data_IF_234268053537
#
_entry.id   IF_234268053537
#
_cell.length_a   1.000
_cell.length_b   1.000
_cell.length_c   1.000
_cell.angle_alpha   90.00
_cell.angle_beta   90.00
_cell.angle_gamma   90.00
#
_symmetry.space_group_name_H-M   'P 1'
#
loop_
_entity.id
_entity.type
_entity.pdbx_description
1 polymer ?
#
# COMPACT_ATOMS: atom_id res chain seq x y z
N UNK A 1 40.62 -24.79 33.81
CA UNK A 1 40.53 -24.06 32.13
C UNK A 1 39.11 -23.84 32.48
N UNK A 2 38.32 -22.93 32.53
CA UNK A 2 36.81 -22.82 32.01
C UNK A 2 37.27 -22.23 30.62
N UNK A 3 36.59 -23.16 29.91
CA UNK A 3 35.94 -21.87 28.39
C UNK A 3 34.55 -21.24 28.90
N UNK A 4 34.64 -19.51 28.73
CA UNK A 4 33.47 -18.83 29.13
C UNK A 4 32.90 -18.57 27.30
N UNK A 5 31.42 -19.32 27.24
CA UNK A 5 31.19 -19.39 26.02
C UNK A 5 30.15 -18.07 25.78
N UNK A 6 30.58 -16.60 25.84
CA UNK A 6 30.01 -15.20 25.75
C UNK A 6 29.22 -15.48 24.49
N UNK A 7 28.28 -16.09 23.96
CA UNK A 7 27.29 -15.85 22.73
C UNK A 7 26.62 -15.11 23.47
N UNK A 8 26.84 -13.61 23.72
CA UNK A 8 25.88 -12.44 24.14
C UNK A 8 26.12 -11.74 21.92
N UNK A 9 24.71 -12.87 21.49
CA UNK A 9 23.75 -12.17 19.97
C UNK A 9 23.53 -11.06 20.30
N UNK A 10 24.06 -9.87 20.78
CA UNK A 10 22.96 -8.52 21.00
C UNK A 10 21.76 -8.71 19.72
N UNK A 11 20.83 -9.17 20.28
CA UNK A 11 19.48 -8.43 18.69
C UNK A 11 19.46 -7.34 19.31
N UNK A 12 20.03 -5.94 18.07
CA UNK A 12 19.35 -5.18 18.07
C UNK A 12 18.22 -4.69 17.82
N UNK A 13 17.46 -4.67 18.86
CA UNK A 13 15.56 -4.29 18.59
C UNK A 13 16.06 -3.21 17.68
N UNK A 14 15.73 -3.34 16.64
CA UNK A 14 15.18 -2.76 15.40
C UNK A 14 14.02 -1.59 16.09
N UNK A 15 13.88 -0.60 16.40
CA UNK A 15 13.11 -0.20 16.15
C UNK A 15 12.01 0.44 15.41
N UNK A 16 11.24 0.20 14.70
CA UNK A 16 10.17 0.75 13.63
C UNK A 16 9.98 1.92 13.65
N UNK A 17 9.40 3.08 12.89
CA UNK A 17 8.59 3.82 12.79
C UNK A 17 6.96 3.43 12.52
N UNK A 18 5.96 3.81 13.09
CA UNK A 18 5.17 3.47 12.43
C UNK A 18 4.23 4.88 12.09
N UNK A 19 2.86 4.55 10.78
CA UNK A 19 2.84 5.69 10.04
C UNK A 19 1.99 6.94 11.11
N UNK A 20 1.19 6.28 12.21
CA UNK A 20 0.41 7.05 13.03
C UNK A 20 1.68 7.82 13.75
N UNK A 21 2.97 6.93 14.34
CA UNK A 21 4.11 8.24 14.69
C UNK A 21 4.85 8.76 14.18
N UNK A 22 5.24 8.77 12.88
CA UNK A 22 4.93 9.84 11.61
C UNK A 22 4.06 10.70 11.81
N UNK A 23 3.44 10.74 11.17
CA UNK A 23 2.14 11.83 10.97
C UNK A 23 2.06 12.47 12.15
N UNK A 24 1.69 11.49 13.36
CA UNK A 24 1.76 12.40 14.80
C UNK A 24 3.06 13.81 14.84
N UNK A 25 3.90 12.75 14.52
CA UNK A 25 5.30 13.62 14.22
C UNK A 25 5.47 15.04 13.70
N UNK A 26 5.02 14.69 12.15
CA UNK A 26 4.76 15.38 11.02
C UNK A 26 4.23 16.68 11.31
N UNK A 27 2.61 16.11 12.03
CA UNK A 27 1.44 17.52 11.66
C UNK A 27 0.70 18.10 13.63
N UNK A 28 1.45 17.09 13.97
CA UNK A 28 1.83 17.12 15.75
C UNK A 28 0.11 16.86 16.24
N UNK A 29 -0.13 16.24 15.67
CA UNK A 29 -1.83 15.35 16.04
C UNK A 29 -1.99 14.11 15.16
N UNK A 30 -3.13 13.81 15.46
CA UNK A 30 -3.67 12.00 14.75
C UNK A 30 -4.15 12.74 13.16
N UNK A 31 -3.64 12.07 12.76
CA UNK A 31 -4.40 12.28 11.74
C UNK A 31 -4.89 11.00 10.57
N UNK A 32 -5.93 11.38 10.32
CA UNK A 32 -6.88 10.20 9.25
C UNK A 32 -6.81 10.56 8.01
N UNK A 33 -6.97 9.32 7.41
CA UNK A 33 -6.95 9.10 5.66
C UNK A 33 -8.93 9.08 5.17
N UNK A 34 -9.12 10.32 4.73
CA UNK A 34 -10.38 10.61 4.01
C UNK A 34 -10.43 9.47 2.59
N UNK A 35 -10.87 8.58 2.09
CA UNK A 35 -10.76 7.59 0.85
C UNK A 35 -11.63 8.76 -0.15
N UNK A 36 -10.80 8.60 -1.09
CA UNK A 36 -11.98 8.96 -2.27
C UNK A 36 -11.65 8.38 -3.47
N UNK A 37 -13.25 8.54 -4.33
CA UNK A 37 -12.90 7.78 -5.57
C UNK A 37 -12.86 9.50 -6.69
N UNK A 38 -12.01 8.91 -7.17
CA UNK A 38 -12.02 10.12 -8.65
C UNK A 38 -12.38 9.83 -9.69
N UNK A 39 -12.92 8.86 -10.06
CA UNK A 39 -13.52 8.14 -10.92
C UNK A 39 -12.29 7.76 -12.31
N UNK A 40 -11.51 7.10 -11.72
CA UNK A 40 -10.27 6.98 -12.41
C UNK A 40 -10.25 5.54 -13.06
N UNK A 41 -9.77 4.88 -14.38
CA UNK A 41 -9.36 3.67 -14.75
C UNK A 41 -8.41 3.31 -14.67
N UNK A 42 -7.58 2.25 -15.23
CA UNK A 42 -6.16 1.48 -14.80
C UNK A 42 -5.86 0.69 -16.42
N UNK A 43 -4.81 0.84 -16.52
CA UNK A 43 -4.10 0.54 -17.88
C UNK A 43 -4.81 -0.92 -18.16
N UNK A 44 -4.70 -1.73 -17.09
CA UNK A 44 -4.82 -3.61 -17.32
C UNK A 44 -6.50 -3.40 -17.38
N UNK A 45 -7.22 -1.98 -17.26
CA UNK A 45 -8.68 -2.54 -17.48
C UNK A 45 -9.27 -2.02 -18.67
N UNK A 46 -8.91 -0.98 -19.29
CA UNK A 46 -9.08 -0.24 -20.37
C UNK A 46 -8.66 -0.43 -21.57
N UNK A 47 -8.11 -0.98 -21.87
CA UNK A 47 -7.54 -1.69 -23.22
C UNK A 47 -6.33 -1.35 -23.40
N UNK A 48 -5.78 -0.59 -23.03
CA UNK A 48 -4.35 -0.19 -23.27
C UNK A 48 -3.33 -1.42 -22.07
N UNK A 49 -3.21 -1.58 -21.89
CA UNK A 49 -2.30 -3.25 -21.66
C UNK A 49 -3.41 -4.09 -21.69
N UNK A 50 -4.31 -3.96 -21.21
CA UNK A 50 -5.47 -5.25 -20.92
C UNK A 50 -7.14 -4.67 -20.26
N UNK A 51 -7.74 -5.96 -20.42
CA UNK A 51 -9.36 -5.69 -20.18
C UNK A 51 -9.57 -5.81 -18.79
N UNK A 52 -9.11 -6.93 -18.51
CA UNK A 52 -9.44 -8.11 -17.03
C UNK A 52 -8.92 -6.99 -15.73
N UNK A 53 -7.88 -6.34 -15.61
CA UNK A 53 -7.00 -6.01 -14.65
C UNK A 53 -6.45 -7.45 -14.13
N UNK A 54 -5.98 -6.74 -12.62
CA UNK A 54 -4.91 -7.59 -12.23
C UNK A 54 -6.26 -9.10 -11.30
N UNK A 55 -5.77 -10.06 -11.53
CA UNK A 55 -6.46 -11.29 -10.91
C UNK A 55 -7.13 -11.36 -9.69
N UNK A 56 -6.68 -10.70 -9.16
CA UNK A 56 -6.86 -10.29 -7.57
C UNK A 56 -7.72 -9.22 -7.47
N UNK A 57 -7.76 -8.41 -7.98
CA UNK A 57 -8.74 -6.70 -7.88
C UNK A 57 -10.03 -7.14 -8.40
N UNK A 58 -10.66 -6.27 -7.39
CA UNK A 58 -12.35 -6.17 -7.12
C UNK A 58 -12.37 -5.16 -8.43
N UNK A 59 -13.57 -5.15 -8.93
CA UNK A 59 -14.49 -4.79 -9.64
C UNK A 59 -14.30 -2.68 -9.44
N UNK A 60 -14.37 -2.60 -7.81
CA UNK A 60 -14.65 -0.96 -7.72
C UNK A 60 -12.47 -0.81 -7.46
N UNK A 61 -11.87 -1.86 -7.97
CA UNK A 61 -10.30 -1.21 -7.80
C UNK A 61 -9.88 -1.04 -6.81
N UNK A 62 -10.60 -1.40 -5.43
CA UNK A 62 -9.64 -1.93 -4.14
C UNK A 62 -10.55 -0.69 -3.50
N UNK A 63 -11.59 0.18 -4.48
CA UNK A 63 -12.43 1.23 -3.96
C UNK A 63 -13.35 1.30 -2.87
N UNK A 64 -13.78 -0.18 -2.01
CA UNK A 64 -14.97 -1.22 -1.48
C UNK A 64 -15.81 0.25 -0.89
N UNK A 65 -14.39 1.15 0.08
CA UNK A 65 -14.85 1.68 1.47
C UNK A 65 -14.36 3.57 0.69
N UNK A 66 -14.24 3.68 -0.60
CA UNK A 66 -14.20 5.06 -0.90
C UNK A 66 -15.70 5.79 -1.46
N UNK A 67 -15.94 7.09 -1.33
CA UNK A 67 -16.89 7.98 -1.14
C UNK A 67 -16.39 8.66 -2.91
N UNK A 68 -17.69 8.58 -3.67
CA UNK A 68 -17.48 9.70 -5.06
C UNK A 68 -17.23 11.07 -4.77
N UNK A 69 -15.92 11.36 -5.10
CA UNK A 69 -15.42 12.67 -4.71
C UNK A 69 -16.24 14.07 -4.85
N UNK A 70 -17.25 14.36 -5.86
CA UNK A 70 -18.00 15.09 -5.49
C UNK A 70 -18.93 15.11 -4.18
N UNK A 71 -18.95 14.12 -3.74
CA UNK A 71 -19.47 13.79 -2.30
C UNK A 71 -18.94 13.99 -1.36
N UNK A 72 -17.41 14.23 -1.32
CA UNK A 72 -16.64 14.16 -0.29
C UNK A 72 -16.53 15.03 1.06
N UNK A 73 -16.97 16.70 0.36
CA UNK A 73 -16.35 17.53 0.81
C UNK A 73 -17.74 17.96 2.09
N UNK A 74 -19.05 17.39 2.08
CA UNK A 74 -19.81 17.45 2.60
C UNK A 74 -20.28 16.28 4.03
N UNK A 75 -19.43 15.19 4.23
CA UNK A 75 -19.83 14.96 5.08
C UNK A 75 -18.83 13.93 5.37
N UNK A 76 -17.61 14.03 6.51
CA UNK A 76 -16.99 13.63 7.32
C UNK A 76 -18.12 12.46 7.62
N UNK A 77 -17.45 10.88 7.66
CA UNK A 77 -17.86 9.83 7.94
C UNK A 77 -17.61 10.16 9.66
N UNK A 78 -19.26 9.73 10.43
CA UNK A 78 -19.32 9.77 11.87
C UNK A 78 -18.04 9.26 12.67
N UNK A 79 -17.77 8.54 12.15
CA UNK A 79 -16.05 7.83 12.66
C UNK A 79 -14.95 8.48 12.84
N UNK A 80 -15.11 9.88 12.43
CA UNK A 80 -14.05 10.79 12.28
C UNK A 80 -14.76 11.66 13.15
N UNK A 81 -15.69 12.00 13.27
CA UNK A 81 -16.54 12.97 14.34
C UNK A 81 -15.33 13.59 15.56
N UNK A 82 -14.76 14.36 15.93
CA UNK A 82 -14.10 15.11 16.43
C UNK A 82 -12.66 15.43 16.09
N UNK A 83 -12.36 14.78 14.80
CA UNK A 83 -11.02 14.92 14.17
C UNK A 83 -10.95 16.16 12.89
N UNK A 84 -10.46 16.74 13.34
CA UNK A 84 -9.77 18.21 12.25
C UNK A 84 -8.33 17.96 11.64
N UNK A 85 -7.58 16.95 11.36
CA UNK A 85 -6.76 16.96 10.74
C UNK A 85 -6.66 15.42 9.59
N UNK A 86 -6.62 15.91 8.50
CA UNK A 86 -7.11 14.71 7.47
C UNK A 86 -5.98 14.92 6.08
N UNK A 87 -5.78 13.74 5.82
CA UNK A 87 -4.74 13.68 4.46
C UNK A 87 -6.26 13.15 3.17
N UNK A 88 -6.36 13.45 2.20
CA UNK A 88 -7.00 12.99 0.77
C UNK A 88 -6.72 12.43 0.59
N UNK A 89 -7.03 10.94 0.10
CA UNK A 89 -6.40 9.64 -0.14
C UNK A 89 -7.55 8.61 -1.46
N UNK A 90 -7.10 9.02 -2.56
CA UNK A 90 -7.52 8.63 -3.74
C UNK A 90 -6.75 7.44 -4.10
N UNK A 91 -7.95 6.47 -3.82
CA UNK A 91 -7.01 5.02 -3.63
C UNK A 91 -7.74 4.01 -4.42
N UNK A 92 -8.48 4.21 -5.10
CA UNK A 92 -9.41 3.04 -6.40
C UNK A 92 -8.69 3.41 -7.56
N UNK A 93 -8.32 2.01 -8.24
CA UNK A 93 -7.82 2.52 -9.70
C UNK A 93 -6.38 2.51 -9.69
N UNK A 94 -5.80 3.73 -10.48
CA UNK A 94 -4.83 4.20 -10.92
C UNK A 94 -4.86 6.10 -10.93
N UNK A 95 -4.70 6.79 -9.75
CA UNK A 95 -4.54 7.96 -9.62
C UNK A 95 -3.92 9.13 -10.27
N UNK A 96 -3.13 8.99 -11.46
CA UNK A 96 -2.27 9.13 -11.99
C UNK A 96 -2.20 8.84 -13.52
N UNK A 97 -3.29 8.38 -13.65
CA UNK A 97 -3.90 8.04 -15.25
C UNK A 97 -5.13 8.62 -15.19
N UNK A 98 -4.70 9.28 -16.68
CA UNK A 98 -6.12 9.82 -16.83
C UNK A 98 -5.56 11.54 -17.54
N UNK A 99 -6.10 12.57 -17.98
CA UNK A 99 -5.98 13.92 -18.54
C UNK A 99 -5.29 14.46 -16.77
N UNK A 100 -4.28 15.12 -17.03
CA UNK A 100 -3.47 15.06 -15.95
C UNK A 100 -4.25 17.25 -15.34
N UNK A 101 -4.81 17.61 -16.38
CA UNK A 101 -5.87 18.65 -16.04
C UNK A 101 -6.89 18.21 -14.89
N UNK A 102 -7.70 17.26 -15.74
CA UNK A 102 -8.56 16.53 -14.25
C UNK A 102 -8.29 16.14 -13.44
N UNK A 103 -7.37 15.76 -13.44
CA UNK A 103 -6.57 15.24 -11.60
C UNK A 103 -6.41 16.41 -11.24
N UNK A 104 -5.09 16.80 -11.46
CA UNK A 104 -5.15 18.33 -11.20
C UNK A 104 -5.86 18.81 -10.01
N UNK A 105 -6.94 19.34 -11.22
CA UNK A 105 -7.94 19.59 -10.50
C UNK A 105 -8.59 19.69 -9.15
N UNK A 106 -8.75 17.87 -9.37
CA UNK A 106 -9.40 17.47 -8.47
C UNK A 106 -8.71 16.96 -6.67
N UNK A 107 -7.10 16.95 -7.16
CA UNK A 107 -6.09 17.13 -5.80
C UNK A 107 -6.24 18.43 -5.39
N UNK A 108 -6.44 19.70 -6.24
CA UNK A 108 -6.27 20.63 -5.28
C UNK A 108 -7.77 21.43 -4.70
N UNK A 109 -8.98 20.68 -5.41
CA UNK A 109 -10.07 21.09 -4.66
C UNK A 109 -10.13 19.76 -3.46
N UNK A 110 -9.70 18.46 -3.50
CA UNK A 110 -9.30 17.70 -1.87
C UNK A 110 -8.26 18.81 -1.06
N UNK A 111 -7.43 19.23 -1.67
CA UNK A 111 -6.61 20.01 -0.68
C UNK A 111 -7.14 21.41 -0.13
N UNK A 112 -7.70 22.24 -0.61
CA UNK A 112 -8.78 23.07 -0.56
C UNK A 112 -9.97 23.15 1.01
N UNK A 113 -9.99 21.77 0.94
CA UNK A 113 -11.33 21.33 2.14
C UNK A 113 -10.93 21.48 3.25
N UNK A 114 -11.36 21.61 4.45
CA UNK A 114 -11.34 22.33 5.78
C UNK A 114 -10.49 20.84 6.62
N UNK A 115 -9.38 21.37 7.50
CA UNK A 115 -8.65 19.69 7.70
C UNK A 115 -7.93 19.21 7.17
N UNK A 116 -7.70 19.03 5.36
CA UNK A 116 -7.22 18.92 4.57
C UNK A 116 -5.73 19.09 4.76
N UNK A 117 -4.28 18.28 5.01
CA UNK A 117 -3.33 19.01 5.16
C UNK A 117 -2.62 18.01 4.15
N UNK A 118 -2.65 16.67 3.10
CA UNK A 118 -1.79 16.25 2.45
C UNK A 118 -2.92 15.68 1.36
N UNK A 119 -2.19 15.02 0.79
CA UNK A 119 -2.43 14.50 -0.42
C UNK A 119 -2.18 12.81 -0.79
N UNK A 120 -2.86 11.78 -0.29
CA UNK A 120 -2.20 10.27 -0.76
C UNK A 120 -2.97 9.71 -2.02
N UNK A 121 -2.33 9.00 -3.05
CA UNK A 121 -2.43 8.81 -4.15
C UNK A 121 -2.57 7.25 -4.49
N UNK A 122 -3.12 6.64 -4.39
CA UNK A 122 -2.94 4.88 -5.09
C UNK A 122 -2.79 5.31 -6.18
N UNK A 123 -1.45 4.71 -7.22
CA UNK A 123 -0.79 4.69 -8.44
C UNK A 123 -0.71 3.18 -8.68
N UNK A 124 0.06 3.58 -10.03
CA UNK A 124 0.80 1.71 -10.55
C UNK A 124 2.49 3.00 -10.86
N UNK A 125 3.36 2.50 -11.07
CA UNK A 125 5.06 3.23 -11.36
C UNK A 125 4.96 3.03 -12.58
N UNK A 126 4.04 2.78 -14.03
CA UNK A 126 3.80 2.90 -14.92
C UNK A 126 3.17 3.73 -15.67
N UNK A 127 2.50 4.59 -14.24
CA UNK A 127 1.73 5.95 -14.38
C UNK A 127 2.02 7.21 -14.24
N UNK A 128 3.18 7.29 -13.94
CA UNK A 128 3.95 8.38 -13.47
C UNK A 128 4.68 9.08 -14.59
N UNK A 129 4.04 9.67 -15.43
CA UNK A 129 5.03 10.93 -16.51
C UNK A 129 5.83 11.90 -15.60
N UNK A 130 6.32 12.84 -16.86
CA UNK A 130 7.24 13.54 -15.98
C UNK A 130 6.54 14.87 -15.90
N UNK A 131 5.36 15.05 -16.33
CA UNK A 131 4.27 15.74 -16.35
C UNK A 131 3.48 15.56 -14.69
N UNK A 132 2.95 14.28 -14.64
CA UNK A 132 2.72 14.35 -12.97
C UNK A 132 3.68 14.57 -11.90
N UNK A 133 5.16 13.98 -12.71
CA UNK A 133 5.85 14.54 -11.30
C UNK A 133 5.99 15.96 -11.08
N UNK A 134 6.54 16.91 -11.68
CA UNK A 134 6.23 18.06 -11.69
C UNK A 134 5.21 18.68 -11.14
N UNK A 135 3.56 18.36 -11.16
CA UNK A 135 2.46 18.72 -11.00
C UNK A 135 2.46 18.15 -9.11
N UNK A 136 3.05 17.33 -9.07
CA UNK A 136 3.02 16.74 -7.36
C UNK A 136 4.60 17.10 -6.97
N UNK A 137 5.56 18.11 -7.25
CA UNK A 137 6.74 18.61 -6.64
C UNK A 137 6.11 20.26 -6.76
N UNK A 138 5.29 20.44 -7.45
CA UNK A 138 4.20 22.06 -6.94
C UNK A 138 3.87 21.54 -5.49
N UNK A 139 3.02 20.48 -5.82
CA UNK A 139 2.08 20.20 -4.89
C UNK A 139 2.84 19.97 -3.26
N UNK A 140 4.18 19.61 -3.43
CA UNK A 140 4.83 18.98 -2.04
C UNK A 140 5.37 20.25 -1.50
N UNK A 141 5.94 21.31 -2.06
CA UNK A 141 6.67 22.37 -1.22
C UNK A 141 5.21 22.94 -0.56
N UNK A 142 4.29 22.78 -0.26
CA UNK A 142 2.89 23.47 0.26
C UNK A 142 1.93 22.70 1.70
N UNK A 143 2.15 21.37 0.55
CA UNK A 143 1.04 20.35 1.27
C UNK A 143 2.12 19.15 1.31
N UNK A 144 1.90 18.28 2.60
CA UNK A 144 2.13 16.09 2.63
C UNK A 144 1.71 15.94 1.26
N UNK A 145 2.40 15.09 0.53
CA UNK A 145 2.23 14.55 -0.53
C UNK A 145 3.00 12.94 -0.37
N UNK A 146 2.27 11.76 -0.54
CA UNK A 146 2.02 10.57 -0.64
C UNK A 146 1.86 9.88 -1.80
N UNK A 147 2.73 9.20 -2.35
CA UNK A 147 2.63 8.33 -3.92
C UNK A 147 2.67 6.54 -2.77
N UNK A 148 1.55 5.84 -3.05
CA UNK A 148 1.25 4.32 -2.68
C UNK A 148 1.45 3.58 -4.01
N UNK A 149 2.84 3.08 -3.67
CA UNK A 149 3.03 2.32 -5.08
C UNK A 149 2.94 0.87 -5.09
N UNK A 150 1.98 0.51 -6.11
CA UNK A 150 1.69 -0.92 -6.73
C UNK A 150 2.52 -1.56 -6.84
N UNK A 151 3.17 -2.22 -6.39
CA UNK A 151 4.89 -2.88 -6.65
C UNK A 151 4.70 -4.77 -6.69
N UNK A 152 3.31 -5.06 -5.87
CA UNK A 152 2.77 -6.16 -5.34
C UNK A 152 4.19 -7.58 -4.69
N UNK A 153 4.64 -8.13 -6.19
CA UNK A 153 5.73 -8.61 -5.37
C UNK A 153 7.21 -8.43 -6.49
N UNK A 154 8.23 -8.90 -6.26
CA UNK A 154 9.68 -8.59 -7.23
C UNK A 154 9.59 -10.09 -8.01
N UNK A 155 9.01 -10.84 -7.59
CA UNK A 155 8.89 -12.48 -8.92
C UNK A 155 8.23 -11.97 -10.16
N UNK A 156 8.87 -11.74 -11.11
CA UNK A 156 8.59 -11.70 -12.74
C UNK A 156 6.95 -12.92 -13.07
N UNK A 157 7.98 -13.84 -12.69
CA UNK A 157 6.87 -14.86 -13.22
C UNK A 157 5.10 -14.60 -12.20
N UNK A 158 5.65 -14.30 -10.90
CA UNK A 158 4.24 -14.25 -10.41
C UNK A 158 3.60 -12.32 -10.72
N UNK A 159 4.15 -11.55 -11.08
CA UNK A 159 4.03 -10.29 -11.53
C UNK A 159 3.10 -10.80 -13.00
N UNK A 160 3.76 -11.14 -13.66
CA UNK A 160 2.97 -11.86 -15.18
C UNK A 160 2.04 -12.85 -15.22
N UNK A 161 1.89 -13.47 -13.71
CA UNK A 161 0.67 -14.11 -13.36
C UNK A 161 -0.12 -13.51 -12.75
N UNK A 162 -0.12 -12.57 -11.94
CA UNK A 162 -1.19 -11.31 -11.51
C UNK A 162 -1.40 -10.20 -12.57
N UNK A 163 -0.91 -10.34 -13.69
CA UNK A 163 -1.28 -9.38 -14.66
C UNK A 163 -0.63 -7.76 -14.04
N UNK A 164 0.70 -7.75 -13.84
CA UNK A 164 0.65 -6.41 -13.49
C UNK A 164 0.69 -5.50 -14.03
N UNK A 165 1.75 -6.22 -15.52
CA UNK A 165 1.59 -5.16 -16.88
C UNK A 165 2.72 -4.23 -16.70
N UNK A 166 3.61 -4.33 -15.76
CA UNK A 166 4.69 -3.44 -16.29
C UNK A 166 6.07 -4.88 -15.44
N UNK A 167 7.31 -4.16 -15.91
CA UNK A 167 8.43 -5.22 -15.25
C UNK A 167 8.96 -4.64 -13.76
N UNK A 168 9.99 -4.83 -13.13
CA UNK A 168 10.65 -4.37 -11.74
C UNK A 168 11.25 -2.98 -12.07
N UNK A 169 12.35 -3.06 -13.64
CA UNK A 169 12.92 -2.05 -13.65
C UNK A 169 11.74 -0.90 -13.67
N UNK A 170 10.77 -0.94 -14.14
CA UNK A 170 10.09 0.68 -14.75
C UNK A 170 9.64 0.62 -12.64
N UNK A 171 9.23 -0.57 -11.86
CA UNK A 171 9.29 0.32 -10.42
C UNK A 171 10.22 1.05 -9.84
N UNK A 172 11.67 0.43 -10.04
CA UNK A 172 12.57 1.09 -9.87
C UNK A 172 13.10 2.32 -10.84
N UNK A 173 12.72 2.58 -11.77
CA UNK A 173 12.64 3.72 -12.53
C UNK A 173 12.10 4.83 -11.65
N UNK A 174 11.16 4.32 -11.51
CA UNK A 174 9.49 4.97 -10.89
C UNK A 174 10.49 5.95 -9.82
N UNK A 175 10.22 5.34 -8.57
CA UNK A 175 11.02 5.79 -7.32
C UNK A 175 12.18 6.02 -7.55
N UNK A 176 13.33 6.02 -8.41
CA UNK A 176 14.24 6.78 -8.59
C UNK A 176 14.15 8.38 -9.41
N UNK A 177 12.97 8.18 -10.02
CA UNK A 177 12.55 9.80 -10.57
C UNK A 177 12.14 10.24 -9.67
N UNK A 178 10.91 9.18 -8.50
CA UNK A 178 10.30 10.65 -7.72
C UNK A 178 11.29 11.04 -7.33
N UNK A 179 12.22 10.38 -6.53
CA UNK A 179 12.93 11.16 -5.68
C UNK A 179 13.94 12.39 -6.30
N UNK A 180 14.20 12.29 -7.28
CA UNK A 180 14.98 13.26 -8.74
C UNK A 180 13.96 14.35 -8.82
N UNK A 181 13.03 14.21 -9.18
CA UNK A 181 12.23 15.56 -9.74
C UNK A 181 10.88 15.75 -8.86
N UNK A 182 10.68 14.90 -7.58
CA UNK A 182 9.77 15.56 -6.37
C UNK A 182 10.12 15.13 -5.15
N UNK A 183 11.17 15.45 -4.56
CA UNK A 183 12.06 15.09 -3.36
C UNK A 183 11.16 15.27 -2.06
N UNK A 184 10.31 15.87 -1.79
CA UNK A 184 9.73 15.88 -1.15
C UNK A 184 8.02 15.07 -0.72
N UNK A 185 8.15 14.10 -2.11
CA UNK A 185 6.98 13.33 -1.90
C UNK A 185 7.41 12.27 -1.66
N UNK A 186 6.47 11.40 -0.55
CA UNK A 186 6.59 10.44 0.51
C UNK A 186 6.16 8.88 -0.47
N UNK A 187 7.48 8.65 -1.18
CA UNK A 187 6.77 6.62 -1.64
C UNK A 187 6.69 5.50 -0.43
N UNK A 188 5.58 5.38 -0.99
CA UNK A 188 4.96 3.99 0.20
C UNK A 188 4.94 2.83 -1.26
N UNK A 189 5.76 1.76 -1.07
CA UNK A 189 5.58 0.35 -1.54
C UNK A 189 4.72 -0.76 -1.24
N UNK A 190 3.58 -0.92 -1.81
CA UNK A 190 2.69 -1.86 -1.74
C UNK A 190 3.31 -3.53 -2.00
N UNK A 191 3.51 -4.17 -1.09
CA UNK A 191 3.94 -5.48 -1.27
C UNK A 191 2.88 -6.77 -0.97
N UNK A 192 2.41 -7.84 -1.32
CA UNK A 192 1.15 -8.65 -1.24
C UNK A 192 2.14 -10.21 -1.16
N UNK A 193 1.71 -10.17 0.18
CA UNK A 193 2.09 -12.04 0.69
C UNK A 193 1.07 -12.84 0.74
N UNK A 194 1.83 -14.13 0.10
CA UNK A 194 0.91 -15.38 -0.29
C UNK A 194 0.51 -15.33 -1.83
N UNK A 195 0.95 -14.90 -2.96
CA UNK A 195 0.91 -14.64 -4.22
C UNK A 195 1.00 -16.37 -4.52
N UNK A 196 -0.06 -16.62 -5.43
CA UNK A 196 0.26 -18.24 -5.88
C UNK A 196 1.52 -18.47 -6.26
N UNK A 197 1.81 -19.35 -5.97
CA UNK A 197 3.26 -20.50 -6.14
C UNK A 197 4.55 -19.74 -5.66
N UNK A 198 4.53 -18.52 -4.44
CA UNK A 198 5.55 -18.00 -3.85
C UNK A 198 6.10 -18.58 -3.11
N UNK A 199 7.26 -18.25 -3.13
CA UNK A 199 7.85 -19.18 -1.85
C UNK A 199 7.90 -17.95 -0.76
N UNK A 200 8.69 -17.94 0.76
CA UNK A 200 8.90 -17.06 1.45
C UNK A 200 10.15 -16.88 1.52
N UNK A 201 10.83 -16.80 0.31
CA UNK A 201 12.15 -16.15 0.08
C UNK A 201 11.53 -15.60 -1.39
N UNK A 202 10.59 -15.33 -2.36
CA UNK A 202 10.12 -14.83 -3.01
C UNK A 202 9.30 -13.40 -2.13
N UNK A 203 8.52 -13.74 -1.54
CA UNK A 203 8.16 -12.82 -0.85
C UNK A 203 9.21 -11.69 0.08
N UNK A 204 10.28 -12.36 0.98
CA UNK A 204 11.30 -11.64 1.55
C UNK A 204 12.18 -10.58 0.36
N UNK A 205 12.31 -11.31 -0.96
CA UNK A 205 12.46 -10.99 -2.25
C UNK A 205 12.09 -9.15 -2.16
N UNK A 206 10.99 -9.66 -2.08
CA UNK A 206 9.83 -8.26 -2.78
C UNK A 206 10.57 -7.44 -1.62
N UNK A 207 10.26 -7.73 -0.43
CA UNK A 207 10.51 -6.49 0.65
C UNK A 207 11.98 -6.18 0.70
N UNK A 208 13.49 -6.63 0.28
CA UNK A 208 14.23 -6.15 0.11
C UNK A 208 14.01 -5.78 -1.04
N UNK A 209 13.94 -5.71 -2.24
CA UNK A 209 13.52 -4.82 -3.28
C UNK A 209 13.22 -3.93 -3.76
N UNK A 210 11.77 -4.15 -2.38
CA UNK A 210 11.51 -2.16 -2.17
C UNK A 210 11.90 -1.28 -1.31
N UNK A 211 13.21 -1.93 -0.57
CA UNK A 211 14.01 -1.30 0.75
C UNK A 211 15.10 -0.60 -0.18
N UNK A 212 15.82 -1.54 -0.82
CA UNK A 212 16.96 -1.45 -1.82
C UNK A 212 16.27 0.17 -2.79
N UNK A 213 15.07 -0.12 -3.32
CA UNK A 213 15.28 1.03 -4.37
C UNK A 213 14.75 1.97 -3.57
N UNK A 214 15.11 2.62 -2.50
CA UNK A 214 14.66 3.64 -1.26
C UNK A 214 13.49 4.38 -1.07
N UNK A 215 12.41 3.18 -1.29
CA UNK A 215 11.06 3.66 -0.39
C UNK A 215 11.28 4.25 0.86
N UNK A 216 10.27 5.22 0.78
CA UNK A 216 10.15 5.51 2.28
C UNK A 216 9.45 5.26 3.25
N UNK A 217 8.29 4.45 2.76
CA UNK A 217 7.35 3.76 3.48
C UNK A 217 7.16 2.17 2.82
N UNK A 218 6.55 1.54 3.63
CA UNK A 218 5.92 0.30 3.43
C UNK A 218 4.70 -0.68 3.70
N UNK A 219 3.99 -0.81 2.41
CA UNK A 219 2.55 -1.54 3.53
C UNK A 219 2.98 -2.94 2.82
N UNK A 220 2.78 -3.66 3.51
CA UNK A 220 2.71 -5.35 3.34
C UNK A 220 0.94 -6.45 3.87
N UNK A 221 0.50 -6.76 2.66
CA UNK A 221 -0.56 -7.20 2.69
C UNK A 221 -0.87 -8.33 2.15
N UNK A 222 -1.75 -9.18 3.22
CA UNK A 222 -2.19 -10.34 2.93
C UNK A 222 -2.70 -10.64 1.46
N UNK A 223 -2.32 -11.55 0.65
CA UNK A 223 -3.88 -11.80 -0.64
C UNK A 223 -4.92 -12.18 0.25
N UNK A 224 -5.64 -11.18 -0.81
CA UNK A 224 -7.15 -11.65 -0.44
C UNK A 224 -7.82 -12.28 -2.04
N UNK A 225 -8.86 -13.06 -1.76
CA UNK A 225 -9.34 -14.12 -2.58
C UNK A 225 -11.29 -13.62 -2.18
N UNK A 226 -11.28 -12.41 -3.34
CA UNK A 226 -12.95 -11.75 -3.41
C UNK A 226 -13.69 -12.68 -4.47
N UNK A 227 -15.26 -12.58 -4.05
CA UNK A 227 -15.72 -12.45 -5.20
C UNK A 227 -15.89 -11.86 -6.23
N UNK A 228 -15.72 -12.50 -7.71
CA UNK A 228 -16.00 -11.85 -8.74
C UNK A 228 -14.82 -11.69 -9.90
N UNK A 229 -13.92 -12.30 -9.00
CA UNK A 229 -12.22 -11.97 -9.51
C UNK A 229 -12.00 -12.90 -9.73
N UNK A 230 -10.88 -13.01 -10.95
CA UNK A 230 -10.21 -14.34 -11.65
C UNK A 230 -9.96 -15.44 -10.92
N UNK A 231 -9.04 -14.71 -9.49
CA UNK A 231 -8.63 -15.22 -8.53
C UNK A 231 -9.21 -16.02 -7.77
N UNK A 232 -10.55 -15.87 -7.98
CA UNK A 232 -11.53 -16.77 -7.02
C UNK A 232 -12.38 -17.72 -7.87
N UNK A 233 -12.07 -18.04 -8.88
CA UNK A 233 -12.41 -19.23 -9.94
C UNK A 233 -11.31 -20.08 -9.72
N UNK A 234 -10.02 -19.59 -9.97
CA UNK A 234 -8.81 -20.87 -9.60
C UNK A 234 -8.78 -21.16 -8.05
N UNK A 235 -9.02 -20.17 -7.17
CA UNK A 235 -9.25 -20.86 -5.96
C UNK A 235 -10.39 -21.81 -5.72
N UNK A 236 -11.51 -21.29 -5.99
CA UNK A 236 -12.54 -22.78 -6.14
C UNK A 236 -12.01 -23.90 -6.79
N UNK A 237 -11.08 -23.94 -7.91
CA UNK A 237 -10.60 -24.95 -8.72
C UNK A 237 -9.70 -25.79 -7.70
N UNK A 238 -9.32 -25.34 -6.58
CA UNK A 238 -7.82 -25.49 -5.56
C UNK A 238 -6.94 -25.65 -6.35
N UNK A 239 -6.18 -24.54 -7.25
CA UNK A 239 -5.25 -24.23 -7.53
C UNK A 239 -3.99 -23.83 -6.71
N UNK A 240 -4.19 -23.17 -5.68
CA UNK A 240 -3.53 -22.89 -4.44
C UNK A 240 -4.42 -22.85 -3.41
N UNK A 241 -3.28 -22.55 -2.31
CA UNK A 241 -3.97 -22.38 -0.94
C UNK A 241 -3.70 -21.05 -0.41
N UNK A 242 -4.30 -20.14 0.41
CA UNK A 242 -4.13 -19.46 1.13
C UNK A 242 -3.22 -19.16 1.97
N UNK A 243 -2.68 -18.16 2.95
CA UNK A 243 -2.09 -17.91 3.66
C UNK A 243 -2.85 -18.20 4.81
N UNK A 244 -2.33 -19.05 5.94
CA UNK A 244 -2.80 -19.23 7.30
C UNK A 244 -2.46 -18.09 8.18
N UNK A 245 -3.60 -17.49 9.33
CA UNK A 245 -2.69 -16.74 10.02
C UNK A 245 -1.65 -16.25 10.83
N UNK A 246 -1.18 -17.75 11.50
CA UNK A 246 0.38 -17.91 12.01
C UNK A 246 1.27 -17.92 11.12
N UNK A 247 1.45 -18.04 9.99
CA UNK A 247 2.53 -18.18 8.54
C UNK A 247 2.49 -16.91 8.25
N UNK A 248 1.28 -15.99 8.34
CA UNK A 248 1.58 -15.00 7.83
C UNK A 248 2.14 -14.22 8.72
N UNK A 249 1.56 -13.74 10.08
CA UNK A 249 2.31 -13.02 11.22
C UNK A 249 4.10 -13.42 11.59
N UNK A 250 4.08 -15.12 11.13
CA UNK A 250 5.95 -15.53 11.06
C UNK A 250 6.56 -14.99 9.95
N UNK A 251 5.82 -14.50 8.57
CA UNK A 251 6.27 -14.15 7.75
C UNK A 251 6.21 -12.55 7.83
N UNK A 252 5.59 -12.23 8.44
CA UNK A 252 5.75 -10.34 9.06
C UNK A 252 6.67 -10.37 9.79
N UNK A 253 6.90 -11.11 10.78
CA UNK A 253 8.33 -10.90 11.56
C UNK A 253 9.62 -10.88 10.87
N UNK A 254 9.85 -11.96 10.07
CA UNK A 254 10.96 -11.79 9.70
C UNK A 254 11.39 -10.67 8.18
N UNK A 255 10.11 -10.48 7.39
CA UNK A 255 9.93 -9.02 6.67
C UNK A 255 10.34 -8.35 7.72
N UNK A 256 9.96 -7.20 8.58
CA UNK A 256 10.34 -6.88 10.05
C UNK A 256 11.52 -6.60 10.02
N UNK A 257 12.22 -7.56 9.84
CA UNK A 257 13.63 -7.95 10.66
C UNK A 257 14.38 -7.43 9.14
N UNK A 258 14.16 -7.60 8.14
CA UNK A 258 14.80 -6.84 6.67
C UNK A 258 14.90 -4.98 6.84
N UNK A 259 13.59 -4.94 7.21
CA UNK A 259 13.16 -3.28 6.88
C UNK A 259 14.04 -2.90 7.88
N UNK A 260 14.67 -1.16 7.30
CA UNK A 260 15.62 -0.44 8.32
C UNK A 260 14.56 0.69 8.87
N UNK A 261 15.14 0.81 10.41
CA UNK A 261 13.88 2.16 10.49
C UNK A 261 13.72 3.41 10.39
N UNK A 262 14.43 3.93 8.96
CA UNK A 262 14.04 4.72 8.64
C UNK A 262 13.01 4.63 7.65
N UNK A 263 12.83 3.78 7.15
CA UNK A 263 11.46 2.41 6.49
C UNK A 263 10.38 3.09 7.42
N UNK A 264 9.18 3.82 7.02
CA UNK A 264 7.96 3.93 7.98
C UNK A 264 7.36 2.76 7.53
N UNK A 265 6.98 1.93 8.43
CA UNK A 265 5.62 1.11 8.20
C UNK A 265 4.39 1.77 8.48
N UNK A 266 3.79 1.54 7.29
CA UNK A 266 2.54 2.35 6.62
C UNK A 266 1.10 1.17 7.20
N UNK A 267 1.28 -0.13 6.65
CA UNK A 267 0.53 -1.10 6.80
C UNK A 267 0.79 -2.55 7.25
N UNK A 268 0.69 -3.37 8.01
CA UNK A 268 1.01 -4.84 7.50
C UNK A 268 -0.23 -5.91 7.71
N UNK A 269 -1.09 -5.06 7.51
CA UNK A 269 -2.76 -5.73 6.99
C UNK A 269 -3.69 -5.09 6.36
N UNK A 270 -4.78 -5.78 6.12
CA UNK A 270 -5.54 -5.15 4.91
C UNK A 270 -7.10 -5.24 5.90
N UNK A 271 -8.07 -4.51 5.14
CA UNK A 271 -9.39 -4.95 5.45
C UNK A 271 -10.12 -5.06 4.20
N UNK A 272 -10.69 -6.64 4.54
CA UNK A 272 -10.84 -7.13 2.91
C UNK A 272 -12.24 -6.50 2.93
N UNK A 273 -13.73 -6.45 2.14
CA UNK A 273 -14.71 -6.27 2.57
C UNK A 273 -15.42 -7.24 2.94
N UNK A 274 -15.97 -7.89 3.60
CA UNK A 274 -16.74 -8.52 4.18
C UNK A 274 -17.52 -9.55 3.21
N UNK A 275 -18.27 -8.73 2.82
CA UNK A 275 -19.52 -9.42 1.99
C UNK A 275 -19.34 -10.18 1.12
N UNK A 276 -18.01 -9.89 -0.22
CA UNK A 276 -17.01 -10.55 -0.67
C UNK A 276 -16.15 -11.08 -0.56
N UNK A 277 -15.68 -11.09 0.69
CA UNK A 277 -14.26 -11.92 1.02
C UNK A 277 -14.64 -13.14 0.72
N UNK A 278 -13.73 -14.35 0.07
CA UNK A 278 -14.17 -15.50 -0.08
C UNK A 278 -13.04 -15.98 0.86
N UNK A 279 -11.42 -15.92 1.04
CA UNK A 279 -10.22 -16.34 1.53
C UNK A 279 -9.59 -15.14 1.97
N UNK A 280 -8.61 -15.53 2.96
CA UNK A 280 -8.51 -16.17 3.96
C UNK A 280 -9.90 -15.26 5.06
N UNK A 281 -10.77 -16.28 5.56
CA UNK A 281 -11.30 -15.62 6.55
C UNK A 281 -10.95 -15.60 8.04
N UNK A 282 -10.08 -15.35 8.17
CA UNK A 282 -9.12 -15.38 9.92
C UNK A 282 -8.77 -13.62 9.76
N UNK A 283 -8.79 -13.18 8.49
CA UNK A 283 -8.56 -11.51 7.95
C UNK A 283 -9.68 -10.59 8.67
N UNK A 284 -10.90 -11.44 8.73
CA UNK A 284 -12.16 -10.13 9.00
C UNK A 284 -12.11 -10.35 11.02
N UNK A 285 -11.29 -11.26 11.50
CA UNK A 285 -11.53 -10.79 12.99
C UNK A 285 -10.55 -9.81 13.37
N UNK A 286 -11.01 -8.81 13.43
CA UNK A 286 -10.19 -7.56 13.53
C UNK A 286 -9.57 -7.68 14.91
N UNK A 287 -10.23 -8.43 16.05
CA UNK A 287 -9.72 -7.79 17.31
C UNK A 287 -8.61 -9.05 17.11
N UNK A 288 -8.65 -10.40 16.81
CA UNK A 288 -7.56 -11.57 17.04
C UNK A 288 -6.30 -10.49 16.06
N UNK A 289 -6.31 -9.94 15.33
CA UNK A 289 -5.63 -9.43 13.68
C UNK A 289 -4.51 -8.37 14.68
N UNK A 290 -5.62 -7.32 15.45
CA UNK A 290 -4.63 -6.33 16.04
C UNK A 290 -4.04 -6.56 17.40
N UNK A 291 -4.58 -7.70 18.27
CA UNK A 291 -3.78 -8.21 18.89
C UNK A 291 -2.52 -9.22 18.71
N UNK A 292 -2.42 -9.84 16.92
CA UNK A 292 -1.28 -10.31 16.78
C UNK A 292 -0.41 -9.18 16.38
N UNK A 293 -0.93 -8.09 15.42
CA UNK A 293 0.05 -6.67 14.98
C UNK A 293 0.33 -6.28 16.26
N UNK A 294 -0.19 -5.69 17.54
CA UNK A 294 0.81 -5.42 18.82
C UNK A 294 1.40 -6.11 19.41
N UNK A 295 1.59 -7.65 19.06
CA UNK A 295 2.82 -8.69 19.77
C UNK A 295 3.80 -8.27 18.82
N UNK A 296 3.91 -8.45 17.51
CA UNK A 296 5.02 -8.06 16.54
C UNK A 296 5.31 -6.59 16.82
N UNK A 297 4.39 -5.60 17.26
CA UNK A 297 5.04 -4.24 17.43
C UNK A 297 5.58 -4.45 18.67
N UNK A 298 5.60 -4.79 19.74
CA UNK A 298 6.44 -5.21 21.32
C UNK A 298 7.58 -5.71 21.37
N UNK A 299 7.57 -6.11 19.78
CA UNK A 299 9.28 -6.99 19.93
C UNK A 299 10.35 -6.51 19.07
N UNK A 300 9.64 -4.88 18.81
CA UNK A 300 10.68 -4.26 17.79
C UNK A 300 10.49 -2.77 18.53
#
# INVERSE_FOLDING_TARGET
MSVDNNYDTFYKVIMHTWVSDYYRNLFGTKVYKLTFDAGCTCPTRDGTKGTRGCIFCSQSGSGEFTVPFDMAGENIPERFKGADTFIAYFQNYTNTYGDLGELSAKWHKALSYEGIKGLALGTRPDCLGDDVLQELDQISREHFVQLELGFQTSNEASAAYIRRGFLNDVYFDAVARVHQKAPEVHVVTHVIFGLPGETEQDMMNSVQAAVDAGTDGIKIMCLYVLKDTDLAVEYEQKKFEVLQMDEYFGLLKKALAIIPPDVIIHRLTGDPPKATLIAPKWTTDKKRVMDAVKKLTNLY
#
